data_IF_507970051170
#
_entry.id   IF_507970051170
#
_cell.length_a   1.000
_cell.length_b   1.000
_cell.length_c   1.000
_cell.angle_alpha   90.00
_cell.angle_beta   90.00
_cell.angle_gamma   90.00
#
_symmetry.space_group_name_H-M   'P 1'
#
loop_
_entity.id
_entity.type
_entity.pdbx_description
1 polymer ?
#
# COMPACT_ATOMS: atom_id res chain seq x y z
N UNK A 1 15.67 -29.63 -9.40
CA UNK A 1 15.00 -29.16 -8.75
C UNK A 1 15.50 -28.61 -7.91
N UNK A 2 16.11 -28.74 -6.93
CA UNK A 2 16.71 -27.88 -5.73
C UNK A 2 17.14 -26.32 -6.46
N UNK A 3 17.29 -26.21 -7.01
CA UNK A 3 17.95 -24.56 -7.38
C UNK A 3 16.79 -23.95 -7.63
N UNK A 4 15.79 -24.22 -8.06
CA UNK A 4 14.18 -23.79 -8.34
C UNK A 4 13.27 -22.91 -7.17
N UNK A 5 13.29 -24.20 -6.49
CA UNK A 5 12.75 -23.69 -5.44
C UNK A 5 13.70 -22.67 -4.06
N UNK A 6 14.98 -22.38 -4.44
CA UNK A 6 15.49 -21.53 -3.60
C UNK A 6 15.29 -20.39 -4.21
N UNK A 7 15.08 -20.37 -5.26
CA UNK A 7 14.97 -19.09 -6.36
C UNK A 7 13.80 -18.25 -5.86
N UNK A 8 12.51 -19.11 -5.99
CA UNK A 8 11.34 -19.05 -5.37
C UNK A 8 11.28 -18.44 -4.43
N UNK A 9 12.00 -19.32 -3.24
CA UNK A 9 12.13 -18.62 -1.78
C UNK A 9 12.76 -17.37 -1.84
N UNK A 10 13.59 -16.87 -2.48
CA UNK A 10 14.06 -15.66 -2.46
C UNK A 10 13.83 -14.56 -3.15
N UNK A 11 12.74 -15.10 -4.09
CA UNK A 11 11.80 -13.85 -4.99
C UNK A 11 10.75 -13.52 -3.80
N UNK A 12 10.00 -14.43 -3.35
CA UNK A 12 9.23 -14.48 -2.53
C UNK A 12 9.21 -13.25 -1.27
N UNK A 13 10.79 -13.69 -0.41
CA UNK A 13 10.92 -12.83 0.36
C UNK A 13 11.51 -11.33 -0.28
N UNK A 14 12.26 -11.13 -1.15
CA UNK A 14 12.34 -9.54 -1.88
C UNK A 14 10.75 -9.21 -1.84
N UNK A 15 9.79 -9.73 -2.48
CA UNK A 15 8.47 -8.97 -2.55
C UNK A 15 8.05 -8.85 -1.27
N UNK A 16 8.03 -9.37 -0.37
CA UNK A 16 7.37 -9.58 0.66
C UNK A 16 8.30 -8.21 1.70
N UNK A 17 9.42 -7.78 1.32
CA UNK A 17 9.85 -6.93 2.04
C UNK A 17 9.42 -5.76 1.14
N UNK A 18 9.30 -5.61 0.02
CA UNK A 18 8.98 -4.47 -1.01
C UNK A 18 7.58 -4.07 -1.08
N UNK A 19 6.61 -5.47 -0.44
CA UNK A 19 5.53 -4.74 -0.26
C UNK A 19 5.30 -4.16 0.58
N UNK A 20 5.52 -4.77 2.27
CA UNK A 20 5.96 -3.91 3.71
C UNK A 20 6.63 -2.72 3.54
N UNK A 21 7.59 -2.31 2.46
CA UNK A 21 7.90 -0.89 2.05
C UNK A 21 7.34 0.29 1.61
N UNK A 22 6.37 -0.51 0.61
CA UNK A 22 5.68 0.40 -0.22
C UNK A 22 3.91 0.55 0.29
N UNK A 23 3.49 -0.40 1.41
CA UNK A 23 2.37 0.06 2.17
C UNK A 23 3.19 0.40 3.37
N UNK A 24 4.14 0.85 3.74
CA UNK A 24 4.26 1.42 4.66
C UNK A 24 4.54 3.59 4.29
N UNK A 25 4.99 3.37 3.19
CA UNK A 25 4.62 4.75 2.33
C UNK A 25 3.91 5.14 2.00
N UNK A 26 2.63 4.04 1.57
CA UNK A 26 1.25 4.16 1.37
C UNK A 26 0.29 4.81 2.70
N UNK A 27 0.63 4.31 3.73
CA UNK A 27 0.31 4.53 4.91
C UNK A 27 1.06 6.16 5.35
N UNK A 28 1.58 6.54 5.11
CA UNK A 28 2.18 8.24 5.29
C UNK A 28 1.71 8.67 4.89
N UNK A 29 1.57 8.39 3.15
CA UNK A 29 0.96 9.49 2.17
C UNK A 29 -0.88 9.48 2.24
N UNK A 30 -1.35 8.36 3.43
CA UNK A 30 -2.76 8.31 3.29
C UNK A 30 -3.18 9.22 4.38
N UNK A 31 -1.97 9.27 5.91
CA UNK A 31 -2.49 9.95 7.05
C UNK A 31 -1.79 11.54 6.46
N UNK A 32 -1.01 11.43 5.29
CA UNK A 32 -0.96 13.03 4.77
C UNK A 32 -2.33 13.79 4.09
N UNK A 33 -2.72 13.02 3.04
CA UNK A 33 -3.84 12.92 2.55
C UNK A 33 -5.06 13.15 3.41
N UNK A 34 -5.06 12.93 4.61
CA UNK A 34 -6.45 12.90 5.38
C UNK A 34 -6.25 14.63 6.52
N UNK A 35 -5.12 14.98 6.19
CA UNK A 35 -5.02 16.84 6.62
C UNK A 35 -5.61 17.37 5.43
N UNK A 36 -6.01 17.44 4.25
CA UNK A 36 -5.79 18.26 3.45
C UNK A 36 -7.71 18.17 3.48
N UNK A 37 -8.45 18.73 3.06
CA UNK A 37 -9.67 19.49 3.20
C UNK A 37 -10.32 18.78 1.95
N UNK A 38 -9.57 19.26 0.82
CA UNK A 38 -10.12 19.22 -0.95
C UNK A 38 -8.54 18.55 -1.91
N UNK A 39 -8.85 18.18 -2.75
CA UNK A 39 -7.42 17.82 -3.52
C UNK A 39 -7.85 18.78 -4.72
N UNK A 40 -7.46 19.79 -5.22
CA UNK A 40 -7.82 20.78 -6.40
C UNK A 40 -6.84 20.45 -7.43
N UNK A 41 -7.51 20.47 -8.79
CA UNK A 41 -7.02 20.54 -9.70
C UNK A 41 -7.57 21.35 -11.09
N UNK A 42 -7.01 21.36 -12.36
CA UNK A 42 -7.20 22.58 -13.47
C UNK A 42 -7.64 21.21 -14.69
N UNK A 43 -9.78 21.62 -14.83
CA UNK A 43 -9.77 20.67 -16.36
C UNK A 43 -9.10 21.64 -17.51
N UNK A 44 -9.32 20.74 -18.14
CA UNK A 44 -8.36 21.59 -19.62
C UNK A 44 -8.92 22.62 -20.46
N UNK A 45 -10.46 22.84 -19.60
CA UNK A 45 -11.22 24.29 -19.97
C UNK A 45 -10.32 25.39 -19.25
N UNK A 46 -9.17 24.76 -18.10
CA UNK A 46 -8.86 25.89 -17.14
C UNK A 46 -10.23 25.74 -15.87
N UNK A 47 -11.01 25.03 -15.86
CA UNK A 47 -12.31 25.46 -14.74
C UNK A 47 -11.38 24.46 -13.45
N UNK A 48 -11.60 25.14 -12.27
CA UNK A 48 -11.50 24.77 -10.94
C UNK A 48 -12.40 23.34 -10.72
N UNK A 49 -11.63 22.48 -10.34
CA UNK A 49 -12.30 21.18 -10.02
C UNK A 49 -11.70 20.99 -8.98
N UNK A 50 -12.43 20.58 -7.58
CA UNK A 50 -12.17 20.29 -5.98
C UNK A 50 -13.00 18.90 -5.87
N UNK A 51 -12.26 17.99 -5.19
CA UNK A 51 -12.92 17.02 -4.78
C UNK A 51 -12.65 17.20 -3.41
N UNK A 52 -13.36 15.86 -2.58
CA UNK A 52 -13.13 16.11 -0.70
C UNK A 52 -12.52 14.49 -0.99
N UNK A 53 -11.19 14.75 0.24
CA UNK A 53 -10.05 14.14 0.18
C UNK A 53 -10.31 12.53 0.87
N UNK A 54 -11.74 12.79 1.99
CA UNK A 54 -11.95 12.21 2.91
C UNK A 54 -12.65 10.55 2.36
N UNK A 55 -12.99 10.60 1.66
CA UNK A 55 -13.61 9.53 0.45
C UNK A 55 -12.44 9.00 -0.08
N UNK A 56 -11.52 9.21 -0.72
CA UNK A 56 -9.86 8.65 -0.75
C UNK A 56 -9.33 8.09 0.18
N UNK A 57 -9.11 8.62 1.77
CA UNK A 57 -8.65 8.45 2.59
C UNK A 57 -9.43 6.82 3.14
N UNK A 58 -11.01 6.74 3.57
CA UNK A 58 -11.55 6.17 4.49
C UNK A 58 -11.71 4.42 3.17
N UNK A 59 -11.48 5.16 1.92
CA UNK A 59 -10.97 3.39 0.89
C UNK A 59 -9.84 2.72 1.00
N UNK A 60 -8.95 4.18 1.30
CA UNK A 60 -7.37 3.62 1.23
C UNK A 60 -6.42 3.02 2.41
N UNK A 61 -7.38 3.55 3.08
CA UNK A 61 -6.24 3.11 4.82
C UNK A 61 -7.06 1.54 5.14
N UNK A 62 -8.38 0.90 5.13
CA UNK A 62 -8.63 -0.11 4.77
C UNK A 62 -7.61 -1.04 4.51
N UNK A 63 -7.54 -0.85 2.36
CA UNK A 63 -6.99 -2.01 2.13
C UNK A 63 -5.48 -2.11 2.27
N UNK A 64 -5.03 -0.53 2.72
CA UNK A 64 -3.18 -0.71 3.01
C UNK A 64 -3.11 -1.16 4.44
N UNK A 65 -4.04 -1.28 5.36
CA UNK A 65 -3.72 -2.02 6.99
C UNK A 65 -4.52 -3.74 6.45
N UNK A 66 -5.25 -3.61 5.86
CA UNK A 66 -5.43 -5.56 5.39
C UNK A 66 -4.81 -6.09 4.50
N UNK A 67 -3.64 -5.42 3.40
CA UNK A 67 -2.24 -5.76 3.18
C UNK A 67 -1.55 -6.09 3.85
N UNK A 68 -1.40 -4.58 4.95
CA UNK A 68 -0.43 -5.14 6.15
C UNK A 68 -0.26 -6.15 6.81
N UNK A 69 -1.71 -6.80 7.46
CA UNK A 69 -1.79 -7.66 8.06
C UNK A 69 -2.24 -9.16 7.14
N UNK A 70 -2.04 -8.86 6.12
CA UNK A 70 -1.57 -10.52 5.09
C UNK A 70 -0.53 -10.70 5.24
N UNK A 71 0.44 -9.83 5.12
CA UNK A 71 2.10 -10.18 4.68
C UNK A 71 2.43 -10.23 5.88
N UNK A 72 1.69 -10.17 7.28
CA UNK A 72 2.25 -9.91 8.71
C UNK A 72 2.00 -11.32 8.52
N UNK A 73 0.77 -11.66 8.35
CA UNK A 73 0.23 -13.29 8.83
C UNK A 73 1.42 -14.07 7.89
N UNK A 74 1.58 -14.03 6.59
CA UNK A 74 2.14 -14.87 6.06
C UNK A 74 4.00 -14.95 5.70
N UNK A 75 4.19 -13.85 6.47
CA UNK A 75 5.54 -13.75 6.99
C UNK A 75 6.04 -14.90 8.83
N UNK A 76 4.81 -14.40 9.23
CA UNK A 76 4.92 -15.15 10.69
C UNK A 76 4.40 -16.54 10.03
N UNK A 77 3.69 -17.07 9.34
CA UNK A 77 3.63 -18.83 8.97
C UNK A 77 4.66 -18.90 8.24
N UNK A 78 5.25 -18.14 8.22
CA UNK A 78 6.75 -18.80 7.12
C UNK A 78 7.79 -18.76 8.10
N UNK A 79 7.89 -18.25 9.35
CA UNK A 79 9.20 -18.27 10.46
C UNK A 79 8.49 -19.09 11.46
N UNK A 80 7.20 -19.56 11.51
CA UNK A 80 6.95 -20.67 12.46
C UNK A 80 6.95 -21.97 12.01
N UNK A 81 7.35 -22.30 10.81
CA UNK A 81 7.48 -23.56 10.01
C UNK A 81 9.56 -23.64 9.58
#
# INVERSE_FOLDING_TARGET
>A
MGSFLTIESKVVAASSVLLLIVNLASLYFIIDLYTYDEITGYLYNGALKSCGTRGFVYLLFPVTMSNLLFIGIALIVRFLK
#
